data_IF_611552069635
#
_entry.id   IF_611552069635
#
_cell.length_a   1.000
_cell.length_b   1.000
_cell.length_c   1.000
_cell.angle_alpha   90.00
_cell.angle_beta   90.00
_cell.angle_gamma   90.00
#
_symmetry.space_group_name_H-M   'P 1'
#
loop_
_entity.id
_entity.type
_entity.pdbx_description
1 polymer ?
#
# COMPACT_ATOMS: atom_id res chain seq x y z
N UNK A 1 -9.34 -4.30 -18.32
CA UNK A 1 -8.43 -4.51 -19.69
C UNK A 1 -7.32 -5.51 -18.89
N UNK A 2 -7.20 -6.52 -19.81
CA UNK A 2 -6.16 -7.49 -19.07
C UNK A 2 -4.94 -6.87 -19.22
N UNK A 3 -4.07 -5.97 -17.98
CA UNK A 3 -3.40 -5.39 -18.27
C UNK A 3 -1.73 -6.28 -19.08
N UNK A 4 -1.81 -7.46 -18.75
CA UNK A 4 -0.41 -8.29 -19.44
C UNK A 4 -0.40 -8.24 -20.79
N UNK A 5 -1.45 -7.55 -21.50
CA UNK A 5 -1.49 -7.38 -23.23
C UNK A 5 -1.21 -5.74 -23.54
N UNK A 6 -0.80 -4.67 -22.67
CA UNK A 6 -0.63 -3.63 -23.37
C UNK A 6 0.51 -3.66 -24.02
N UNK A 7 0.89 -2.47 -25.25
CA UNK A 7 2.17 -2.17 -25.93
C UNK A 7 2.52 -1.34 -25.03
N UNK A 8 3.84 -0.81 -25.47
CA UNK A 8 4.43 -0.05 -24.63
C UNK A 8 3.43 1.74 -24.85
N UNK A 9 3.21 1.65 -26.26
CA UNK A 9 2.55 3.18 -26.21
C UNK A 9 1.25 2.85 -25.28
N UNK A 10 0.64 2.04 -24.89
CA UNK A 10 -0.79 1.64 -24.33
C UNK A 10 -0.16 2.42 -22.76
N UNK A 11 1.13 1.67 -22.45
CA UNK A 11 1.45 2.05 -21.06
C UNK A 11 2.03 3.35 -21.36
N UNK A 12 2.44 4.07 -21.80
CA UNK A 12 2.70 5.66 -21.89
C UNK A 12 1.29 6.22 -21.54
N UNK A 13 0.35 6.16 -22.38
CA UNK A 13 -0.83 6.50 -22.70
C UNK A 13 -1.94 6.62 -21.35
N UNK A 14 -1.39 5.32 -20.35
CA UNK A 14 -1.87 5.07 -19.26
C UNK A 14 -1.16 6.14 -18.00
N UNK A 15 0.24 6.38 -18.95
CA UNK A 15 1.16 7.66 -17.46
C UNK A 15 0.81 8.48 -17.99
N UNK A 16 0.06 8.24 -18.86
CA UNK A 16 -0.19 10.09 -19.60
C UNK A 16 -0.98 11.05 -19.00
N UNK A 17 -2.15 10.09 -18.12
CA UNK A 17 -3.75 10.52 -17.10
C UNK A 17 -2.64 11.20 -16.17
N UNK A 18 -1.14 10.90 -15.54
CA UNK A 18 -0.97 10.69 -14.43
C UNK A 18 -0.06 11.68 -14.52
N UNK A 19 1.07 11.81 -15.24
CA UNK A 19 2.02 12.51 -15.18
C UNK A 19 2.62 13.61 -16.82
N UNK A 20 2.74 14.52 -16.43
CA UNK A 20 2.70 15.42 -17.45
C UNK A 20 4.55 15.97 -18.23
N UNK A 21 4.18 15.65 -19.70
CA UNK A 21 5.89 15.72 -20.25
C UNK A 21 6.15 14.37 -20.18
N UNK A 22 7.84 14.85 -19.95
CA UNK A 22 8.58 13.47 -19.67
C UNK A 22 8.29 11.70 -20.50
N UNK A 23 8.16 12.65 -21.64
CA UNK A 23 8.43 11.33 -22.78
C UNK A 23 9.09 10.13 -23.13
N UNK A 24 10.18 11.11 -23.20
CA UNK A 24 11.52 9.87 -23.30
C UNK A 24 11.87 8.95 -21.93
N UNK A 25 11.24 9.33 -20.80
CA UNK A 25 11.18 8.81 -19.34
C UNK A 25 10.18 7.74 -19.73
N UNK A 26 8.87 8.28 -20.19
CA UNK A 26 7.95 7.65 -19.94
C UNK A 26 7.80 6.25 -20.58
N UNK A 27 8.31 6.63 -21.98
CA UNK A 27 9.20 5.60 -23.31
C UNK A 27 9.65 4.48 -23.17
N UNK A 28 11.46 5.06 -22.33
CA UNK A 28 11.86 3.88 -21.85
C UNK A 28 11.47 3.13 -20.85
N UNK A 29 10.80 3.77 -19.93
CA UNK A 29 10.41 2.59 -19.13
C UNK A 29 9.48 1.65 -19.19
N UNK A 30 8.06 2.48 -20.12
CA UNK A 30 7.46 1.54 -20.99
C UNK A 30 8.13 0.34 -21.85
N UNK A 31 9.10 0.72 -22.24
CA UNK A 31 9.86 -0.40 -23.22
C UNK A 31 10.73 -1.43 -22.60
N UNK A 32 11.04 -1.08 -21.51
CA UNK A 32 11.77 -1.97 -20.13
C UNK A 32 10.55 -3.16 -19.61
N UNK A 33 9.22 -2.39 -19.13
CA UNK A 33 8.35 -3.36 -18.54
C UNK A 33 8.13 -4.18 -20.09
N UNK A 34 7.87 -3.83 -21.11
CA UNK A 34 7.27 -4.78 -22.04
C UNK A 34 8.39 -5.80 -22.41
N UNK A 35 9.72 -5.17 -22.37
CA UNK A 35 10.71 -6.15 -22.93
C UNK A 35 10.85 -7.85 -21.49
N UNK A 36 10.30 -7.17 -20.48
CA UNK A 36 10.36 -8.23 -19.15
C UNK A 36 8.94 -8.99 -19.62
N UNK A 37 7.83 -8.71 -19.77
CA UNK A 37 6.73 -9.13 -20.25
C UNK A 37 7.07 -10.58 -21.45
N UNK A 38 7.76 -10.02 -22.15
CA UNK A 38 8.16 -10.35 -23.55
C UNK A 38 9.14 -11.95 -22.87
N UNK A 39 10.26 -11.17 -21.86
CA UNK A 39 11.23 -12.48 -21.47
C UNK A 39 9.98 -13.19 -21.30
N UNK A 40 9.22 -13.20 -20.13
CA UNK A 40 8.24 -14.45 -19.96
C UNK A 40 7.57 -15.36 -20.40
N UNK A 41 7.82 -15.21 -21.86
CA UNK A 41 6.85 -15.94 -22.55
C UNK A 41 8.22 -16.90 -23.44
N UNK A 42 9.08 -16.72 -22.93
CA UNK A 42 10.71 -17.05 -23.63
C UNK A 42 10.42 -18.81 -23.03
N UNK A 43 10.92 -19.30 -23.61
CA UNK A 43 11.09 -20.62 -22.79
C UNK A 43 12.80 -20.96 -21.67
N UNK A 44 12.50 -21.80 -20.78
CA UNK A 44 13.09 -21.74 -19.57
C UNK A 44 14.49 -21.13 -19.77
N UNK A 45 15.02 -21.98 -20.38
CA UNK A 45 16.56 -21.38 -21.23
C UNK A 45 16.65 -20.02 -21.36
N UNK A 46 15.87 -19.76 -22.21
CA UNK A 46 15.90 -18.22 -22.69
C UNK A 46 15.58 -16.93 -21.74
N UNK A 47 15.01 -17.44 -20.61
CA UNK A 47 14.09 -16.54 -19.98
C UNK A 47 15.82 -16.57 -18.44
N UNK A 48 15.96 -16.98 -18.36
CA UNK A 48 17.46 -17.71 -17.80
C UNK A 48 18.89 -16.97 -18.07
N UNK A 49 19.01 -16.58 -19.61
CA UNK A 49 20.18 -15.93 -19.81
C UNK A 49 19.84 -14.46 -19.92
N UNK A 50 18.38 -13.71 -20.18
CA UNK A 50 18.27 -12.74 -20.37
C UNK A 50 17.96 -11.91 -19.13
N UNK A 51 18.70 -11.33 -18.79
CA UNK A 51 18.12 -10.42 -17.49
C UNK A 51 17.86 -9.11 -17.56
N UNK A 52 16.83 -8.62 -17.12
CA UNK A 52 16.03 -7.12 -16.87
C UNK A 52 17.20 -6.31 -16.68
N UNK A 53 16.98 -5.10 -17.84
CA UNK A 53 17.99 -3.98 -18.16
C UNK A 53 17.03 -2.89 -17.18
N UNK A 54 18.47 -2.20 -15.93
CA UNK A 54 18.13 -1.38 -14.79
C UNK A 54 17.92 -0.26 -15.38
N UNK A 55 17.70 0.70 -14.42
CA UNK A 55 17.12 2.46 -15.12
C UNK A 55 17.70 3.30 -14.12
N UNK A 56 18.52 3.93 -14.88
CA UNK A 56 18.96 5.00 -13.70
C UNK A 56 17.91 6.52 -14.74
N UNK A 57 17.48 7.41 -13.83
CA UNK A 57 16.45 8.20 -13.56
C UNK A 57 17.40 9.78 -13.17
N UNK A 58 17.70 10.49 -13.86
CA UNK A 58 18.17 11.38 -13.63
C UNK A 58 17.24 12.99 -13.33
N UNK A 59 17.56 14.28 -12.85
CA UNK A 59 16.79 15.01 -13.13
C UNK A 59 16.42 15.90 -11.94
N UNK A 60 15.79 16.97 -11.67
CA UNK A 60 15.95 17.84 -10.72
C UNK A 60 14.39 17.23 -9.86
N UNK A 61 14.53 17.33 -8.66
CA UNK A 61 13.51 17.20 -7.65
C UNK A 61 12.14 17.47 -8.15
N UNK A 62 11.18 17.02 -7.91
CA UNK A 62 9.96 16.88 -8.05
C UNK A 62 9.29 16.96 -9.42
N UNK A 63 10.03 16.60 -10.26
CA UNK A 63 9.44 16.42 -11.99
C UNK A 63 9.15 14.74 -12.21
N UNK A 64 8.48 14.08 -11.17
CA UNK A 64 8.07 12.98 -11.00
C UNK A 64 8.64 11.66 -11.14
N UNK A 65 9.92 11.30 -11.11
CA UNK A 65 10.46 10.26 -10.95
C UNK A 65 9.89 9.15 -10.32
N UNK A 66 9.99 9.26 -9.09
CA UNK A 66 8.79 8.47 -8.11
C UNK A 66 7.39 8.14 -8.88
N UNK A 67 6.78 9.30 -9.00
CA UNK A 67 5.60 8.75 -9.92
C UNK A 67 5.39 8.26 -10.87
N UNK A 68 6.45 8.41 -11.96
CA UNK A 68 6.29 7.26 -13.03
C UNK A 68 6.69 5.66 -12.64
N UNK A 69 7.70 5.46 -11.56
CA UNK A 69 7.88 4.05 -11.41
C UNK A 69 6.89 3.47 -10.16
N UNK A 70 5.88 4.25 -9.37
CA UNK A 70 4.84 3.83 -8.74
C UNK A 70 3.70 3.78 -9.79
N UNK A 71 3.31 4.40 -10.56
CA UNK A 71 1.91 4.21 -11.34
C UNK A 71 2.51 3.20 -12.22
N UNK A 72 3.67 2.73 -12.85
CA UNK A 72 4.49 1.33 -13.72
C UNK A 72 3.87 0.19 -12.79
N UNK A 73 4.43 0.05 -11.53
CA UNK A 73 4.03 -0.63 -11.07
C UNK A 73 2.73 -1.32 -10.58
N UNK A 74 1.91 -0.18 -10.38
CA UNK A 74 0.32 -0.50 -10.42
C UNK A 74 -0.20 -0.89 -11.20
N UNK A 75 0.10 -0.43 -12.61
CA UNK A 75 -0.08 -1.10 -14.41
C UNK A 75 0.06 -2.06 -14.23
N UNK A 76 0.97 -2.74 -13.48
CA UNK A 76 1.79 -4.16 -13.78
C UNK A 76 0.99 -4.86 -12.69
N UNK A 77 0.49 -4.32 -11.38
CA UNK A 77 0.27 -5.33 -10.44
C UNK A 77 1.46 -5.59 -9.89
N UNK A 78 2.76 -5.45 -10.36
CA UNK A 78 3.75 -5.53 -9.85
C UNK A 78 4.49 -5.56 -8.23
N UNK A 79 4.86 -6.51 -7.21
CA UNK A 79 5.37 -6.27 -5.68
C UNK A 79 6.71 -4.94 -6.39
N UNK A 80 6.21 -3.38 -5.58
CA UNK A 80 6.91 -2.35 -5.28
C UNK A 80 7.38 -1.74 -4.15
N UNK A 81 8.44 -1.53 -3.98
CA UNK A 81 9.12 -0.53 -2.99
C UNK A 81 9.57 0.46 -3.14
N UNK A 82 9.61 1.85 -2.50
CA UNK A 82 10.62 2.86 -2.55
C UNK A 82 11.26 3.17 -1.46
N UNK A 83 12.72 2.87 -1.95
CA UNK A 83 13.62 3.08 -0.67
C UNK A 83 15.20 3.83 -0.85
N UNK A 84 15.56 4.72 0.12
CA UNK A 84 16.29 6.31 0.17
C UNK A 84 17.71 5.15 0.05
N UNK A 85 18.95 5.66 -0.84
CA UNK A 85 19.90 5.15 -0.75
C UNK A 85 20.93 5.89 1.00
N UNK A 86 20.22 6.74 0.98
CA UNK A 86 20.91 7.34 2.30
C UNK A 86 20.28 6.58 3.40
N UNK A 87 19.56 5.83 3.61
CA UNK A 87 19.14 5.56 5.05
C UNK A 87 19.82 3.52 5.02
N UNK A 88 20.30 3.63 4.12
CA UNK A 88 21.64 2.20 3.92
C UNK A 88 23.39 2.69 4.58
N UNK A 89 23.69 1.74 5.78
CA UNK A 89 24.57 1.52 6.25
C UNK A 89 25.39 0.88 5.36
N UNK A 90 26.82 0.80 5.68
CA UNK A 90 27.85 -0.26 5.58
C UNK A 90 27.81 -1.45 6.55
N UNK A 91 28.13 -2.25 5.89
CA UNK A 91 28.10 -3.65 6.27
C UNK A 91 28.98 -3.65 8.21
N UNK A 92 28.30 -3.98 9.11
CA UNK A 92 28.82 -3.75 10.27
C UNK A 92 28.79 -2.45 11.02
N UNK A 93 28.60 -1.33 10.15
CA UNK A 93 28.06 -0.19 10.90
C UNK A 93 26.10 -0.39 11.68
N UNK A 94 26.11 0.34 12.63
CA UNK A 94 24.83 0.73 12.91
C UNK A 94 23.96 1.37 12.02
N UNK A 95 22.70 0.65 11.40
CA UNK A 95 21.41 1.16 10.46
C UNK A 95 21.10 0.01 9.71
N UNK A 96 20.38 0.08 8.46
CA UNK A 96 19.53 -0.60 7.98
C UNK A 96 20.28 -1.13 6.83
N UNK A 97 20.49 -2.90 7.13
CA UNK A 97 21.11 -3.61 6.11
C UNK A 97 20.52 -3.50 4.31
N UNK A 98 21.23 -3.46 3.38
CA UNK A 98 20.90 -3.47 2.19
C UNK A 98 19.92 -4.42 1.70
N UNK A 99 19.93 -5.49 2.57
CA UNK A 99 18.96 -7.37 2.03
C UNK A 99 17.57 -6.73 2.48
N UNK A 100 17.44 -5.05 3.43
CA UNK A 100 16.51 -5.68 4.09
C UNK A 100 15.04 -4.96 3.07
N UNK A 101 15.84 -4.28 1.97
CA UNK A 101 14.94 -3.76 0.70
C UNK A 101 14.31 -4.91 -0.14
N UNK A 102 14.64 -5.63 -0.08
CA UNK A 102 14.29 -7.24 -0.72
C UNK A 102 13.33 -7.87 0.46
N UNK A 103 13.75 -7.68 1.41
CA UNK A 103 12.96 -8.62 2.80
C UNK A 103 11.57 -7.66 2.50
N UNK A 104 11.06 -6.49 2.26
CA UNK A 104 10.53 -5.57 2.15
C UNK A 104 9.37 -5.28 0.99
N UNK A 105 9.90 -6.18 -0.16
CA UNK A 105 10.00 -6.27 -1.46
C UNK A 105 8.74 -7.54 -1.66
N UNK A 106 9.19 -8.66 -0.82
CA UNK A 106 8.63 -9.90 -0.59
C UNK A 106 7.02 -9.77 0.36
N UNK A 107 8.11 -8.92 1.58
CA UNK A 107 6.20 -8.14 2.53
C UNK A 107 5.27 -7.48 1.29
N UNK A 108 5.55 -7.11 0.36
CA UNK A 108 4.49 -6.21 -0.06
C UNK A 108 3.72 -7.23 -1.49
N UNK A 109 4.78 -7.71 -1.83
CA UNK A 109 4.57 -9.07 -2.63
C UNK A 109 3.34 -9.83 -2.07
N UNK A 110 3.76 -10.64 -0.99
CA UNK A 110 2.60 -11.49 0.25
C UNK A 110 1.51 -10.80 0.30
N UNK A 111 1.42 -9.37 0.47
CA UNK A 111 0.22 -8.82 1.00
C UNK A 111 -0.66 -8.29 -0.41
N UNK A 112 0.25 -8.11 -1.81
CA UNK A 112 -0.20 -8.08 -2.54
C UNK A 112 -1.36 -9.17 -3.55
N UNK A 113 -0.20 -10.29 -3.40
CA UNK A 113 -0.54 -12.20 -3.45
C UNK A 113 -2.25 -12.32 -2.58
N UNK A 114 -2.20 -12.08 -1.53
CA UNK A 114 -3.22 -12.24 -0.46
C UNK A 114 -4.10 -11.63 -0.76
N UNK A 115 -4.42 -10.40 -0.92
CA UNK A 115 -5.20 -9.69 -1.47
C UNK A 115 -6.40 -10.49 -2.68
N UNK A 116 -5.25 -10.33 -3.73
CA UNK A 116 -5.88 -10.73 -5.12
C UNK A 116 -6.43 -12.15 -4.81
N UNK A 117 -5.98 -13.08 -3.81
CA UNK A 117 -6.61 -14.63 -3.73
C UNK A 117 -7.93 -14.51 -2.90
N UNK A 118 -8.41 -13.37 -1.80
CA UNK A 118 -9.27 -13.05 -0.84
C UNK A 118 -10.23 -12.17 -2.01
N UNK A 119 -9.67 -11.50 -2.88
CA UNK A 119 -10.97 -10.80 -3.78
C UNK A 119 -11.49 -12.07 -4.97
N UNK A 120 -10.59 -12.45 -5.32
CA UNK A 120 -10.99 -14.13 -5.92
C UNK A 120 -12.32 -14.82 -5.12
N UNK A 121 -11.89 -14.89 -3.78
CA UNK A 121 -13.01 -15.88 -2.91
C UNK A 121 -14.05 -15.03 -2.53
N UNK A 122 -14.32 -13.74 -2.58
CA UNK A 122 -14.77 -12.77 -2.25
C UNK A 122 -16.77 -13.45 -2.33
N UNK A 123 -16.93 -13.88 -3.51
CA UNK A 123 -18.63 -14.37 -3.81
C UNK A 123 -18.69 -15.15 -3.22
N UNK A 124 -17.80 -16.25 -2.87
CA UNK A 124 -17.94 -17.34 -1.80
C UNK A 124 -17.98 -17.30 -0.65
N UNK A 125 -17.43 -16.26 -0.38
CA UNK A 125 -17.01 -16.04 1.19
C UNK A 125 -18.44 -15.05 1.51
N UNK A 126 -19.17 -13.91 0.81
CA UNK A 126 -20.69 -13.21 0.81
C UNK A 126 -21.61 -14.56 1.35
N UNK A 127 -21.25 -15.14 0.65
CA UNK A 127 -22.73 -16.42 0.37
C UNK A 127 -22.26 -17.06 2.17
N UNK A 128 -20.83 -17.73 1.84
CA UNK A 128 -21.00 -18.28 3.54
C UNK A 128 -21.27 -17.24 5.08
N UNK A 129 -20.92 -15.78 4.80
CA UNK A 129 -21.06 -14.81 5.83
C UNK A 129 -22.62 -14.63 5.82
N UNK A 130 -22.95 -14.65 4.24
CA UNK A 130 -25.17 -14.65 4.89
C UNK A 130 -25.26 -15.76 5.26
N UNK A 131 -24.57 -16.90 5.02
CA UNK A 131 -25.33 -18.03 5.72
C UNK A 131 -25.18 -17.99 7.13
N UNK A 132 -24.23 -17.83 7.73
CA UNK A 132 -23.50 -17.10 9.57
C UNK A 132 -24.57 -16.21 9.72
N UNK A 133 -24.63 -14.98 9.66
CA UNK A 133 -26.00 -14.39 9.83
C UNK A 133 -27.15 -14.75 9.74
N UNK A 134 -27.63 -15.56 8.67
CA UNK A 134 -29.17 -16.48 9.03
C UNK A 134 -28.61 -17.20 10.33
N UNK A 135 -27.77 -18.06 10.19
CA UNK A 135 -27.75 -18.82 11.35
C UNK A 135 -27.83 -18.54 13.09
N UNK A 136 -27.09 -17.17 12.88
CA UNK A 136 -27.08 -16.24 14.28
C UNK A 136 -28.71 -15.52 14.33
N UNK A 137 -29.29 -14.78 13.45
CA UNK A 137 -30.75 -14.53 13.83
C UNK A 137 -31.60 -15.79 13.49
N UNK A 138 -31.41 -16.64 13.01
CA UNK A 138 -31.96 -18.22 13.34
C UNK A 138 -31.67 -19.33 13.30
N UNK A 139 -31.19 -19.57 14.84
CA UNK A 139 -30.31 -20.39 15.07
C UNK A 139 -30.90 -22.12 14.91
N UNK A 140 -30.78 -22.96 14.33
CA UNK A 140 -31.13 -25.06 14.46
C UNK A 140 -31.50 -25.20 15.92
N UNK A 141 -32.84 -25.49 15.81
CA UNK A 141 -32.95 -25.85 17.51
C UNK A 141 -32.22 -27.07 17.53
N UNK A 142 -31.15 -28.03 16.54
CA UNK A 142 -30.19 -29.30 16.65
C UNK A 142 -28.75 -28.81 17.06
N UNK A 143 -28.31 -27.31 17.28
CA UNK A 143 -27.08 -27.40 17.02
C UNK A 143 -26.84 -26.57 18.60
N UNK A 144 -27.45 -26.37 19.04
CA UNK A 144 -27.69 -25.45 20.97
C UNK A 144 -26.89 -26.80 21.69
N UNK A 145 -26.31 -28.04 21.38
CA UNK A 145 -25.94 -29.30 22.21
C UNK A 145 -23.90 -28.78 22.27
N UNK A 146 -23.35 -28.13 21.63
CA UNK A 146 -22.07 -28.01 21.12
C UNK A 146 -21.00 -26.79 21.89
N UNK A 147 -21.30 -25.97 22.53
CA UNK A 147 -20.99 -24.94 23.19
C UNK A 147 -21.25 -25.00 24.55
N UNK A 148 -20.54 -25.57 24.99
CA UNK A 148 -20.48 -25.70 26.78
C UNK A 148 -20.16 -26.97 27.28
N UNK A 149 -18.84 -27.62 26.33
CA UNK A 149 -18.22 -28.45 26.61
C UNK A 149 -16.53 -28.46 26.41
N UNK A 150 -15.58 -27.06 27.48
CA UNK A 150 -14.64 -27.09 28.08
C UNK A 150 -14.32 -28.84 28.52
N UNK A 151 -13.91 -29.72 27.37
CA UNK A 151 -13.13 -30.73 27.86
C UNK A 151 -11.86 -30.51 28.03
N UNK A 152 -11.90 -30.27 29.40
CA UNK A 152 -10.67 -30.49 30.68
C UNK A 152 -10.05 -32.23 29.94
N UNK A 153 -8.64 -32.73 29.88
CA UNK A 153 -8.46 -33.99 29.29
C UNK A 153 -8.92 -34.80 31.48
N UNK A 154 -8.87 -33.77 31.89
CA UNK A 154 -8.55 -34.33 33.91
C UNK A 154 -10.42 -34.71 34.44
N UNK A 155 -11.13 -34.42 33.50
CA UNK A 155 -12.59 -34.70 34.26
C UNK A 155 -13.16 -36.02 33.42
N UNK A 156 -12.64 -36.83 32.35
CA UNK A 156 -12.95 -38.41 32.21
C UNK A 156 -12.42 -39.01 33.31
N UNK A 157 -11.03 -38.76 34.17
CA UNK A 157 -10.75 -39.81 35.16
C UNK A 157 -11.63 -39.74 36.34
N UNK A 158 -12.36 -38.07 36.36
CA UNK A 158 -13.30 -38.28 37.63
C UNK A 158 -14.57 -38.74 37.20
N UNK A 159 -15.28 -38.88 36.17
CA UNK A 159 -16.71 -39.27 35.57
C UNK A 159 -16.97 -41.09 36.03
N UNK A 160 -15.78 -41.92 35.93
CA UNK A 160 -15.75 -43.18 36.39
C UNK A 160 -16.36 -43.94 37.23
N UNK A 161 -17.39 -43.45 37.58
CA UNK A 161 -18.02 -43.35 38.75
C UNK A 161 -19.45 -43.39 38.70
N UNK A 162 -20.47 -44.47 37.94
CA UNK A 162 -21.59 -43.72 37.99
C UNK A 162 -22.34 -43.45 38.98
N UNK A 163 -23.58 -42.29 38.92
CA UNK A 163 -24.88 -42.21 39.02
C UNK A 163 -25.06 -41.15 37.90
N UNK A 164 -25.99 -41.52 36.95
CA UNK A 164 -26.68 -40.50 36.08
C UNK A 164 -27.79 -40.17 36.93
N UNK A 165 -28.16 -38.75 37.45
CA UNK A 165 -29.10 -38.34 37.91
C UNK A 165 -30.41 -38.26 37.12
N UNK A 166 -31.57 -38.36 37.54
CA UNK A 166 -32.82 -38.39 36.57
C UNK A 166 -33.27 -37.10 36.36
N UNK A 167 -32.43 -36.31 36.49
CA UNK A 167 -32.74 -34.58 36.40
C UNK A 167 -32.09 -34.24 34.74
N UNK A 168 -31.45 -34.82 34.21
CA UNK A 168 -31.08 -34.88 32.95
C UNK A 168 -32.24 -35.09 31.73
N UNK A 169 -33.14 -36.42 32.19
CA UNK A 169 -34.24 -36.98 31.94
C UNK A 169 -35.24 -36.07 31.22
N UNK A 170 -35.59 -35.19 31.98
CA UNK A 170 -36.68 -34.20 32.59
C UNK A 170 -36.95 -33.17 31.84
N UNK A 171 -34.96 -32.58 31.86
CA UNK A 171 -34.76 -31.33 30.67
C UNK A 171 -34.65 -31.22 29.23
N UNK A 172 -34.62 -32.49 29.03
CA UNK A 172 -34.31 -32.86 27.45
C UNK A 172 -35.80 -33.42 26.80
N UNK A 173 -36.60 -33.82 27.94
CA UNK A 173 -38.27 -33.85 27.21
C UNK A 173 -38.92 -32.54 27.30
N UNK A 174 -38.80 -31.88 27.91
CA UNK A 174 -39.41 -30.16 27.89
C UNK A 174 -38.71 -29.42 26.88
N UNK A 175 -37.32 -29.84 26.52
CA UNK A 175 -36.68 -29.01 25.59
C UNK A 175 -37.13 -29.18 24.27
N UNK A 176 -37.27 -31.46 24.39
CA UNK A 176 -38.05 -31.50 22.43
C UNK A 176 -39.34 -31.19 22.15
N UNK A 177 -40.26 -31.21 23.29
CA UNK A 177 -41.98 -30.53 23.18
C UNK A 177 -42.19 -28.75 22.95
N UNK A 178 -40.39 -28.31 22.65
CA UNK A 178 -40.59 -26.87 22.10
C UNK A 178 -39.79 -26.15 20.56
N UNK A 179 -39.27 -27.50 20.28
CA UNK A 179 -38.73 -27.06 18.98
C UNK A 179 -40.01 -27.16 17.61
N UNK A 180 -39.87 -26.00 17.14
CA UNK A 180 -40.53 -25.95 16.08
C UNK A 180 -40.41 -26.80 15.09
N UNK A 181 -41.40 -27.12 14.42
CA UNK A 181 -40.90 -28.31 13.58
C UNK A 181 -40.01 -27.91 12.07
N UNK A 182 -39.49 -28.85 11.87
CA UNK A 182 -38.51 -28.22 11.17
C UNK A 182 -38.41 -27.66 9.81
N UNK A 183 -40.03 -27.57 9.27
CA UNK A 183 -40.41 -26.89 8.28
C UNK A 183 -40.63 -25.65 8.43
N UNK A 184 -41.13 -25.21 9.97
CA UNK A 184 -41.17 -23.79 10.48
C UNK A 184 -40.08 -22.92 10.42
N UNK A 185 -38.69 -23.45 10.65
CA UNK A 185 -37.77 -22.88 10.76
C UNK A 185 -37.10 -22.52 9.37
N UNK A 186 -37.12 -23.63 8.53
CA UNK A 186 -36.62 -23.60 6.93
C UNK A 186 -37.41 -22.60 6.37
N UNK A 187 -39.26 -22.29 6.94
CA UNK A 187 -39.70 -21.10 6.25
C UNK A 187 -39.05 -19.41 6.64
N UNK A 188 -38.62 -19.79 8.11
CA UNK A 188 -38.49 -18.59 8.93
C UNK A 188 -37.00 -18.07 8.35
N UNK A 189 -36.13 -19.09 7.62
CA UNK A 189 -34.47 -18.91 6.96
C UNK A 189 -34.97 -18.39 5.41
N UNK A 190 -36.05 -18.89 5.33
CA UNK A 190 -36.05 -18.30 3.30
C UNK A 190 -36.73 -17.23 3.53
N UNK A 191 -37.52 -16.80 4.72
CA UNK A 191 -38.17 -15.43 4.60
C UNK A 191 -36.58 -14.53 5.31
N UNK A 192 -36.18 -14.91 6.14
CA UNK A 192 -35.12 -13.71 6.58
C UNK A 192 -34.01 -13.78 5.64
N UNK A 193 -33.83 -14.38 4.77
CA UNK A 193 -32.62 -14.53 3.55
C UNK A 193 -32.90 -13.29 2.95
N UNK A 194 -34.39 -13.67 2.35
CA UNK A 194 -34.87 -12.84 1.43
C UNK A 194 -34.81 -11.24 1.98
N UNK A 195 -35.06 -11.32 3.20
CA UNK A 195 -35.27 -9.65 3.88
C UNK A 195 -33.33 -9.19 4.27
N UNK A 196 -32.47 -9.93 4.14
CA UNK A 196 -31.04 -9.77 4.05
C UNK A 196 -30.45 -9.67 2.85
N UNK A 197 -31.26 -9.84 1.80
CA UNK A 197 -31.16 -9.71 0.39
C UNK A 197 -31.56 -8.21 0.13
N UNK A 198 -32.57 -7.79 0.30
CA UNK A 198 -33.30 -6.91 0.37
C UNK A 198 -33.04 -5.59 1.15
N UNK A 199 -31.90 -5.85 1.57
CA UNK A 199 -31.13 -4.59 2.76
C UNK A 199 -31.64 -4.29 3.93
N UNK A 200 -33.05 -5.17 4.39
CA UNK A 200 -34.34 -4.42 5.27
C UNK A 200 -33.50 -4.60 6.67
N UNK A 201 -32.60 -5.59 6.74
CA UNK A 201 -32.30 -6.16 8.27
C UNK A 201 -30.63 -5.57 8.25
N UNK A 202 -30.56 -4.89 7.35
CA UNK A 202 -28.66 -3.70 7.66
C UNK A 202 -28.81 -3.03 9.38
N UNK A 203 -30.05 -2.71 9.89
CA UNK A 203 -29.31 -1.74 11.20
C UNK A 203 -29.53 -2.49 12.55
N UNK A 204 -30.11 -4.49 12.31
CA UNK A 204 -30.58 -5.15 13.25
C UNK A 204 -29.49 -5.96 14.21
N UNK A 205 -29.04 -5.85 14.89
CA UNK A 205 -28.10 -6.28 15.95
C UNK A 205 -28.30 -7.83 15.71
N UNK A 206 -26.64 -8.35 15.66
CA UNK A 206 -26.80 -9.58 15.56
C UNK A 206 -25.48 -10.15 16.40
N UNK A 207 -25.52 -11.15 17.13
CA UNK A 207 -24.12 -11.91 17.61
C UNK A 207 -23.44 -12.32 16.86
N UNK A 208 -21.91 -12.29 16.31
CA UNK A 208 -21.29 -12.86 15.97
C UNK A 208 -20.02 -13.07 16.49
N UNK A 209 -19.13 -14.09 15.76
CA UNK A 209 -18.05 -14.80 16.59
C UNK A 209 -17.24 -14.14 15.76
N UNK A 210 -16.12 -12.71 16.36
CA UNK A 210 -14.82 -12.54 15.67
C UNK A 210 -13.84 -12.85 16.20
N UNK A 211 -13.07 -13.56 15.21
CA UNK A 211 -11.33 -13.96 15.18
C UNK A 211 -10.87 -12.80 16.13
N UNK A 212 -10.07 -12.75 17.34
CA UNK A 212 -9.27 -11.80 17.85
C UNK A 212 -7.84 -12.52 17.07
N UNK A 213 -7.37 -11.67 16.01
CA UNK A 213 -5.87 -11.54 16.19
C UNK A 213 -5.10 -10.99 17.77
N UNK A 214 -4.38 -11.67 18.11
CA UNK A 214 -3.34 -11.20 19.38
C UNK A 214 -2.39 -10.08 18.98
N UNK A 215 -2.85 -8.91 19.74
CA UNK A 215 -2.31 -7.46 19.35
C UNK A 215 -0.73 -8.09 19.88
N UNK A 216 0.09 -8.60 18.95
CA UNK A 216 1.21 -8.41 19.85
C UNK A 216 2.39 -7.57 19.95
N UNK A 217 1.71 -6.51 19.97
CA UNK A 217 2.68 -5.18 20.16
C UNK A 217 2.05 -5.30 22.14
N UNK A 218 1.47 -6.16 23.23
CA UNK A 218 1.44 -6.14 24.59
C UNK A 218 2.69 -7.28 25.08
N UNK A 219 2.92 -8.22 24.59
CA UNK A 219 4.34 -8.68 24.39
C UNK A 219 5.84 -8.18 24.66
N UNK A 220 5.97 -7.58 23.73
CA UNK A 220 7.44 -7.14 23.97
C UNK A 220 8.12 -6.55 25.16
N UNK A 221 7.43 -6.15 25.98
CA UNK A 221 7.96 -4.92 26.91
C UNK A 221 8.80 -5.72 27.93
N UNK A 222 8.58 -7.43 28.20
CA UNK A 222 9.55 -7.72 29.56
C UNK A 222 10.69 -8.71 29.48
N UNK A 223 10.92 -9.35 27.89
CA UNK A 223 11.56 -10.19 27.88
C UNK A 223 12.48 -9.85 26.58
N UNK A 224 13.32 -8.90 26.46
CA UNK A 224 14.50 -9.15 25.27
C UNK A 224 15.17 -10.33 25.14
N UNK A 225 14.90 -11.35 24.41
CA UNK A 225 15.54 -12.79 24.04
C UNK A 225 15.31 -13.91 23.92
N UNK A 226 13.84 -13.92 24.61
CA UNK A 226 13.04 -15.60 24.51
C UNK A 226 11.89 -15.59 23.84
N UNK A 227 11.46 -14.64 24.05
CA UNK A 227 9.96 -14.46 23.39
C UNK A 227 9.52 -14.53 22.07
N UNK A 228 10.69 -14.31 20.96
CA UNK A 228 10.88 -14.00 19.36
C UNK A 228 10.16 -15.93 18.91
N UNK A 229 11.23 -16.42 19.75
CA UNK A 229 11.45 -17.87 19.21
C UNK A 229 10.26 -18.67 18.93
N UNK A 230 9.58 -18.20 20.59
CA UNK A 230 8.21 -19.36 21.30
C UNK A 230 6.94 -18.91 20.07
N UNK A 231 7.01 -17.66 20.25
CA UNK A 231 5.69 -16.76 19.09
C UNK A 231 5.68 -17.75 18.05
N UNK A 232 6.41 -17.58 17.20
CA UNK A 232 6.48 -18.17 15.70
C UNK A 232 6.35 -19.44 15.62
N UNK A 233 6.81 -20.11 16.34
CA UNK A 233 6.72 -21.82 16.47
C UNK A 233 5.40 -22.45 17.40
N UNK A 234 4.10 -21.58 17.83
CA UNK A 234 3.21 -21.83 18.03
C UNK A 234 2.27 -21.45 17.90
N UNK A 235 2.42 -20.47 17.38
CA UNK A 235 1.27 -18.63 16.61
C UNK A 235 0.02 -20.12 15.88
N UNK A 236 0.62 -20.71 15.15
CA UNK A 236 -0.32 -21.39 14.32
C UNK A 236 -1.04 -22.59 15.05
N UNK A 237 -0.51 -22.92 16.27
CA UNK A 237 -1.11 -24.14 17.16
C UNK A 237 -1.84 -23.47 18.20
N UNK A 238 -2.14 -22.57 18.54
CA UNK A 238 -2.91 -21.88 19.12
C UNK A 238 -4.36 -21.51 19.29
N UNK A 239 -5.51 -22.27 19.29
CA UNK A 239 -6.62 -22.52 18.93
C UNK A 239 -7.12 -20.41 18.92
N UNK A 240 -7.56 -20.11 17.66
CA UNK A 240 -7.95 -19.08 17.68
C UNK A 240 -8.86 -18.44 18.60
N UNK A 241 -8.54 -17.23 19.74
CA UNK A 241 -9.44 -16.55 20.33
C UNK A 241 -10.49 -16.14 20.00
N UNK A 242 -12.02 -16.62 19.58
CA UNK A 242 -13.17 -15.71 19.29
C UNK A 242 -13.26 -14.69 20.65
N UNK A 243 -14.03 -13.71 20.12
CA UNK A 243 -15.18 -13.16 21.15
C UNK A 243 -16.29 -13.22 20.44
N UNK A 244 -17.29 -13.02 20.85
CA UNK A 244 -18.92 -12.62 21.08
C UNK A 244 -19.13 -11.37 20.64
N UNK A 245 -19.56 -11.54 19.43
CA UNK A 245 -19.58 -9.59 19.42
C UNK A 245 -20.53 -9.13 19.06
N UNK A 246 -21.84 -7.82 19.47
CA UNK A 246 -23.13 -7.59 19.19
C UNK A 246 -22.59 -6.49 18.28
N UNK A 247 -23.17 -6.61 16.97
CA UNK A 247 -22.86 -5.53 16.48
C UNK A 247 -24.36 -5.98 15.27
N UNK A 248 -24.01 -4.11 13.92
CA UNK A 248 -25.21 -4.13 13.08
C UNK A 248 -24.96 -5.21 11.96
N UNK A 249 -25.65 -5.63 11.17
CA UNK A 249 -25.73 -6.75 10.49
C UNK A 249 -24.78 -6.32 9.28
N UNK A 250 -25.01 -5.29 8.68
CA UNK A 250 -24.20 -4.19 7.70
C UNK A 250 -22.83 -4.63 8.27
N UNK A 251 -22.33 -4.50 9.33
CA UNK A 251 -20.85 -4.43 9.81
C UNK A 251 -20.28 -5.63 10.19
N UNK A 252 -21.39 -6.70 10.60
CA UNK A 252 -20.99 -8.20 10.64
C UNK A 252 -20.88 -8.63 9.55
N UNK A 253 -21.50 -8.27 8.23
CA UNK A 253 -21.63 -8.91 7.24
C UNK A 253 -20.21 -9.00 6.48
N UNK A 254 -19.82 -7.61 6.34
CA UNK A 254 -18.45 -7.22 6.16
C UNK A 254 -16.97 -7.99 6.92
N UNK A 255 -17.52 -8.29 8.25
CA UNK A 255 -16.11 -8.62 9.03
C UNK A 255 -16.30 -10.49 8.79
N UNK A 256 -17.56 -11.08 8.56
CA UNK A 256 -17.91 -12.09 8.36
C UNK A 256 -16.52 -12.80 7.10
N UNK A 257 -17.81 -12.34 6.22
CA UNK A 257 -17.14 -11.86 4.60
C UNK A 257 -15.31 -12.25 4.26
N UNK A 258 -14.63 -11.14 5.08
CA UNK A 258 -13.50 -11.08 5.35
C UNK A 258 -12.87 -12.37 5.66
N UNK A 259 -13.34 -12.61 7.15
CA UNK A 259 -13.14 -13.73 8.22
C UNK A 259 -13.21 -15.16 7.17
N UNK A 260 -14.43 -15.07 6.19
CA UNK A 260 -14.39 -16.58 5.72
C UNK A 260 -13.43 -16.41 3.59
N UNK A 261 -13.24 -14.83 3.60
CA UNK A 261 -11.95 -15.16 2.29
C UNK A 261 -10.81 -15.61 2.63
N UNK A 262 -10.31 -15.31 4.26
CA UNK A 262 -9.20 -15.56 4.43
C UNK A 262 -8.97 -16.74 5.09
N UNK A 263 -9.98 -17.74 5.75
CA UNK A 263 -9.99 -19.06 6.01
C UNK A 263 -9.76 -19.94 5.07
N UNK A 264 -10.43 -19.50 3.71
CA UNK A 264 -10.48 -20.11 2.16
C UNK A 264 -8.84 -20.14 1.59
N UNK A 265 -8.07 -19.24 2.40
CA UNK A 265 -6.98 -19.32 1.89
C UNK A 265 -5.47 -20.30 2.21
N UNK A 266 -4.89 -20.58 1.01
CA UNK A 266 -3.85 -21.58 0.90
C UNK A 266 -2.91 -21.00 1.34
N UNK A 267 -2.29 -20.42 2.40
CA UNK A 267 -1.38 -19.80 2.59
C UNK A 267 0.11 -20.43 2.49
N UNK A 268 0.05 -21.70 2.11
CA UNK A 268 1.90 -21.95 1.35
C UNK A 268 1.10 -21.73 0.08
N UNK A 269 0.45 -21.71 -0.88
CA UNK A 269 0.49 -21.44 -1.93
C UNK A 269 -0.03 -19.92 -1.90
N UNK A 270 -0.16 -18.94 -1.69
CA UNK A 270 0.06 -17.73 -1.14
C UNK A 270 1.48 -16.89 -1.33
N UNK A 271 2.12 -18.02 -0.63
CA UNK A 271 3.77 -17.54 -0.60
C UNK A 271 4.49 -18.04 -1.15
N UNK A 272 4.08 -18.97 -2.27
CA UNK A 272 5.12 -19.89 -3.21
C UNK A 272 4.97 -18.54 -4.42
N UNK A 273 3.49 -18.41 -4.58
CA UNK A 273 3.10 -17.35 -6.00
C UNK A 273 3.73 -15.87 -5.22
N UNK A 274 3.74 -15.67 -4.42
CA UNK A 274 4.19 -13.93 -3.72
C UNK A 274 5.71 -13.82 -3.90
N UNK A 275 6.19 -15.36 -3.62
CA UNK A 275 8.00 -15.47 -3.91
C UNK A 275 8.20 -15.19 -5.42
N UNK A 276 7.87 -15.89 -6.36
CA UNK A 276 7.71 -16.13 -7.37
C UNK A 276 7.46 -14.75 -7.99
N UNK A 277 6.48 -13.93 -7.77
CA UNK A 277 6.03 -12.60 -8.39
C UNK A 277 6.91 -11.77 -7.77
N UNK A 278 7.52 -12.03 -6.30
CA UNK A 278 8.58 -11.16 -5.94
C UNK A 278 9.72 -10.84 -7.02
N UNK A 279 10.73 -12.72 -7.41
CA UNK A 279 11.52 -12.37 -8.06
C UNK A 279 11.48 -12.40 -9.35
N UNK A 280 9.98 -12.46 -10.19
CA UNK A 280 9.98 -12.21 -11.91
C UNK A 280 9.52 -10.92 -11.80
N UNK A 281 8.52 -10.38 -10.96
CA UNK A 281 7.96 -8.81 -11.39
C UNK A 281 7.85 -7.91 -10.09
N UNK A 282 9.10 -8.35 -9.69
CA UNK A 282 9.38 -7.03 -8.28
C UNK A 282 10.18 -5.84 -9.04
N UNK A 283 9.99 -4.82 -8.11
CA UNK A 283 10.34 -3.51 -8.98
C UNK A 283 10.72 -2.80 -7.34
N UNK A 284 12.25 -2.17 -7.50
CA UNK A 284 12.60 -1.61 -7.03
C UNK A 284 12.98 -0.36 -6.73
N UNK A 285 12.46 0.92 -6.17
CA UNK A 285 13.17 2.14 -6.66
C UNK A 285 13.63 2.96 -5.34
N UNK A 286 14.94 2.46 -5.65
CA UNK A 286 16.04 3.45 -5.33
C UNK A 286 16.05 4.86 -5.28
N UNK A 287 15.71 5.82 -4.55
CA UNK A 287 15.35 7.23 -4.30
C UNK A 287 16.75 7.53 -3.96
N UNK A 288 17.09 8.98 -4.43
CA UNK A 288 18.99 9.66 -4.23
C UNK A 288 19.99 8.88 -3.90
N UNK A 289 20.40 8.01 -5.14
CA UNK A 289 21.30 7.34 -5.31
C UNK A 289 22.70 7.76 -5.47
N UNK A 290 22.38 9.49 -6.18
CA UNK A 290 23.76 10.77 -6.21
C UNK A 290 23.91 11.32 -5.12
N UNK A 291 23.19 10.65 -3.79
CA UNK A 291 23.70 11.13 -2.50
C UNK A 291 24.90 10.09 -2.00
N UNK A 292 25.09 9.11 -2.32
CA UNK A 292 25.82 7.83 -2.33
C UNK A 292 27.21 8.03 -2.96
N UNK A 293 26.86 9.03 -4.30
CA UNK A 293 28.01 8.72 -4.97
C UNK A 293 29.22 9.48 -4.22
N UNK A 294 29.91 9.30 -4.60
CA UNK A 294 31.44 10.00 -4.28
C UNK A 294 31.78 10.90 -4.72
N UNK A 295 31.37 12.10 -4.18
CA UNK A 295 32.41 13.93 -4.39
C UNK A 295 33.27 13.17 -4.23
N UNK A 296 34.49 13.78 -4.48
CA UNK A 296 35.84 13.89 -3.71
C UNK A 296 36.00 14.51 -2.85
N UNK A 297 34.72 14.97 -1.78
CA UNK A 297 35.27 15.18 -0.19
C UNK A 297 35.79 14.57 0.72
N UNK A 298 36.86 15.18 0.94
CA UNK A 298 37.60 14.47 2.37
C UNK A 298 36.76 14.14 3.53
N UNK A 299 36.93 13.11 3.71
CA UNK A 299 35.79 11.92 4.54
C UNK A 299 36.75 12.28 5.89
N UNK A 300 35.79 13.10 6.92
CA UNK A 300 36.40 12.82 8.04
C UNK A 300 36.20 11.75 8.84
N UNK A 301 36.94 11.17 9.45
CA UNK A 301 36.62 10.21 10.27
C UNK A 301 35.49 9.83 11.08
N UNK A 302 34.89 9.19 10.69
CA UNK A 302 33.54 8.75 11.08
C UNK A 302 32.12 8.64 10.60
N UNK A 303 32.28 9.06 9.38
CA UNK A 303 31.34 9.02 8.87
C UNK A 303 30.64 7.71 7.77
N UNK A 304 29.82 7.14 7.42
CA UNK A 304 29.52 5.96 6.70
C UNK A 304 30.20 6.50 5.47
N UNK A 305 30.86 5.11 4.90
CA UNK A 305 31.35 5.15 3.91
C UNK A 305 30.30 4.90 2.53
N UNK A 306 30.20 6.23 1.64
CA UNK A 306 29.04 6.00 0.47
C UNK A 306 29.57 5.14 0.12
N UNK A 307 30.58 4.90 -0.85
CA UNK A 307 31.31 3.55 -1.47
C UNK A 307 31.00 2.14 -1.21
N UNK A 308 31.24 2.28 0.12
CA UNK A 308 30.71 1.04 1.01
C UNK A 308 28.81 0.77 0.78
N UNK A 309 28.07 1.39 0.58
CA UNK A 309 27.14 1.01 0.80
C UNK A 309 26.44 1.23 -0.96
N UNK A 310 27.61 1.92 -1.59
CA UNK A 310 27.06 1.36 -3.34
C UNK A 310 27.93 -0.29 -3.21
N UNK A 311 29.21 -0.88 -3.02
CA UNK A 311 29.69 -2.07 -2.84
C UNK A 311 28.46 -3.22 -2.40
N UNK A 312 27.84 -2.70 -1.03
CA UNK A 312 27.03 -3.70 -0.50
C UNK A 312 25.55 -3.53 -1.71
N UNK A 313 25.01 -2.86 -2.46
CA UNK A 313 24.16 -2.53 -3.08
C UNK A 313 24.23 -3.43 -4.58
N UNK A 314 25.23 -3.09 -5.02
CA UNK A 314 25.92 -4.14 -6.11
C UNK A 314 25.61 -5.89 -6.07
N UNK A 315 26.06 -6.14 -5.04
CA UNK A 315 25.37 -7.96 -5.32
C UNK A 315 23.93 -8.12 -5.56
N UNK A 316 23.24 -6.85 -5.03
CA UNK A 316 21.53 -7.62 -5.06
C UNK A 316 21.48 -6.96 -6.22
N UNK A 317 21.82 -5.57 -7.29
CA UNK A 317 21.82 -5.56 -8.30
C UNK A 317 22.01 -6.54 -9.40
N UNK A 318 23.53 -6.99 -8.91
CA UNK A 318 24.23 -8.20 -10.04
C UNK A 318 22.89 -9.70 -10.12
N UNK A 319 22.23 -9.56 -8.99
CA UNK A 319 21.73 -11.23 -8.63
C UNK A 319 22.35 -11.94 -7.20
N UNK A 320 21.65 -11.85 -6.53
CA UNK A 320 22.21 -12.56 -4.97
C UNK A 320 21.35 -12.98 -4.41
N UNK A 321 21.08 -14.23 -3.44
CA UNK A 321 19.79 -14.93 -2.79
C UNK A 321 19.75 -14.25 -1.71
N UNK A 322 19.05 -13.44 -1.33
CA UNK A 322 18.57 -12.75 -0.07
C UNK A 322 17.54 -14.00 1.02
N UNK A 323 17.82 -14.25 1.98
CA UNK A 323 17.08 -15.12 2.93
C UNK A 323 15.89 -14.58 3.71
N UNK A 324 14.43 -14.48 3.56
CA UNK A 324 13.34 -13.71 3.58
C UNK A 324 12.71 -14.72 4.68
N UNK A 325 11.85 -14.05 5.66
CA UNK A 325 11.08 -15.31 6.72
C UNK A 325 10.36 -16.19 6.06
N UNK A 326 10.16 -15.64 4.70
CA UNK A 326 9.06 -16.62 3.74
C UNK A 326 9.95 -17.67 2.82
N UNK A 327 11.53 -17.75 3.19
CA UNK A 327 11.95 -17.88 2.23
C UNK A 327 13.02 -17.44 1.15
N UNK A 328 13.68 -18.36 0.59
CA UNK A 328 15.21 -17.38 -0.11
C UNK A 328 14.71 -17.14 -1.46
N UNK A 329 15.08 -16.10 -1.75
CA UNK A 329 14.29 -15.17 -2.80
C UNK A 329 15.99 -14.53 -3.64
N UNK A 330 16.02 -14.57 -5.09
CA UNK A 330 16.59 -14.48 -6.45
C UNK A 330 16.40 -13.39 -6.77
N UNK A 331 17.66 -12.12 -6.62
CA UNK A 331 17.21 -10.61 -7.02
C UNK A 331 17.70 -10.83 -8.49
N UNK A 332 17.49 -11.92 -9.45
CA UNK A 332 18.50 -11.85 -10.93
C UNK A 332 17.56 -11.01 -11.93
N UNK A 333 16.16 -11.24 -11.30
CA UNK A 333 15.02 -10.85 -12.49
C UNK A 333 14.43 -9.62 -11.78
N UNK A 334 14.55 -9.34 -10.40
CA UNK A 334 14.06 -8.17 -10.37
C UNK A 334 14.24 -6.96 -11.18
N UNK A 335 13.36 -5.79 -11.07
CA UNK A 335 13.96 -4.49 -11.76
C UNK A 335 14.35 -3.74 -10.81
N UNK A 336 15.49 -2.95 -11.14
CA UNK A 336 15.74 -1.95 -10.16
C UNK A 336 16.12 -0.43 -11.14
N UNK A 337 15.50 0.60 -10.32
CA UNK A 337 15.16 1.58 -10.96
C UNK A 337 16.17 3.01 -9.82
N UNK A 338 17.31 3.59 -10.00
CA UNK A 338 17.88 4.31 -9.43
C UNK A 338 17.44 5.48 -10.00
N UNK A 339 17.14 6.58 -9.13
CA UNK A 339 16.86 7.91 -8.99
C UNK A 339 17.79 9.13 -8.09
N UNK A 340 17.59 10.07 -8.74
CA UNK A 340 19.42 10.86 -8.51
C UNK A 340 18.75 12.56 -9.14
N UNK A 341 19.18 13.71 -8.18
CA UNK A 341 19.46 14.37 -8.86
C UNK A 341 20.10 14.92 -10.01
N UNK A 342 21.43 14.48 -9.00
CA UNK A 342 22.99 14.50 -10.25
C UNK A 342 23.23 16.50 -9.97
N UNK A 343 22.87 16.90 -9.29
CA UNK A 343 23.20 18.73 -9.34
C UNK A 343 24.68 18.61 -8.98
N UNK A 344 24.71 17.89 -8.17
CA UNK A 344 26.14 18.19 -7.60
C UNK A 344 27.51 16.87 -7.91
N UNK A 345 26.67 15.90 -7.61
CA UNK A 345 27.60 14.41 -8.32
C UNK A 345 26.72 14.64 -9.46
N UNK A 346 27.79 13.66 -10.34
CA UNK A 346 27.52 12.98 -11.80
C UNK A 346 27.23 11.84 -11.67
N UNK A 347 26.41 10.73 -12.57
CA UNK A 347 26.60 9.50 -12.94
C UNK A 347 27.95 8.49 -12.87
N UNK A 348 28.77 9.21 -13.16
CA UNK A 348 29.92 8.52 -13.11
C UNK A 348 30.69 8.83 -11.92
N UNK A 349 30.41 9.17 -10.99
CA UNK A 349 30.87 9.44 -9.73
C UNK A 349 30.19 8.38 -8.96
N UNK A 350 29.14 7.52 -9.42
CA UNK A 350 28.67 5.46 -9.12
C UNK A 350 29.79 5.07 -9.66
N UNK A 351 30.59 3.80 -8.05
CA UNK A 351 31.65 3.37 -8.66
C UNK A 351 31.10 2.35 -10.31
N UNK A 352 32.43 1.95 -10.68
CA UNK A 352 32.61 1.42 -12.35
C UNK A 352 31.28 0.27 -12.06
N UNK A 353 31.34 -0.98 -11.62
CA UNK A 353 30.33 -1.48 -11.86
C UNK A 353 29.08 -1.10 -11.63
N UNK A 354 28.60 -0.32 -10.61
CA UNK A 354 27.11 -0.37 -10.16
C UNK A 354 26.91 0.72 -11.66
N UNK A 355 27.70 1.76 -12.10
CA UNK A 355 27.37 2.52 -13.54
C UNK A 355 26.84 1.42 -15.07
N UNK A 356 27.77 0.27 -14.83
CA UNK A 356 27.74 -1.01 -16.01
C UNK A 356 25.87 -1.31 -15.61
N UNK A 357 25.60 -2.02 -14.25
CA UNK A 357 24.04 -2.49 -13.82
C UNK A 357 23.26 -1.98 -13.89
N UNK A 358 23.17 -0.46 -14.38
CA UNK A 358 22.45 0.62 -14.96
C UNK A 358 22.77 0.99 -16.38
N UNK A 359 22.53 0.18 -17.52
CA UNK A 359 22.70 0.47 -18.61
C UNK A 359 21.68 1.87 -19.18
N UNK A 360 20.30 1.60 -18.89
CA UNK A 360 19.05 2.42 -19.29
C UNK A 360 19.62 3.63 -18.72
N UNK A 361 20.02 4.96 -19.20
CA UNK A 361 19.71 6.10 -18.73
C UNK A 361 18.78 7.15 -18.76
N UNK A 362 17.86 7.77 -18.40
CA UNK A 362 16.84 8.57 -18.26
C UNK A 362 17.06 10.23 -17.89
N UNK A 363 16.91 10.35 -18.46
CA UNK A 363 16.85 12.46 -18.23
C UNK A 363 15.62 12.85 -18.03
N UNK A 364 14.83 13.70 -17.24
CA UNK A 364 13.81 14.05 -16.65
C UNK A 364 14.31 15.52 -16.52
N UNK A 365 13.62 16.34 -17.65
CA UNK A 365 13.25 18.06 -17.90
C UNK A 365 13.08 18.45 -16.64
N UNK A 366 13.02 20.07 -16.82
CA UNK A 366 12.68 20.55 -15.69
C UNK A 366 11.17 21.03 -16.41
N UNK A 367 10.22 21.18 -15.05
CA UNK A 367 8.59 21.63 -15.60
C UNK A 367 9.04 23.25 -16.20
N UNK A 368 8.11 23.51 -17.20
CA UNK A 368 7.69 24.81 -17.37
C UNK A 368 6.73 25.58 -17.02
N UNK A 369 6.53 26.66 -17.41
CA UNK A 369 5.10 26.95 -17.05
C UNK A 369 4.18 26.54 -17.42
N UNK A 370 3.89 25.64 -18.30
CA UNK A 370 2.66 25.32 -19.21
C UNK A 370 2.67 23.86 -18.92
N UNK A 371 3.57 22.99 -18.43
CA UNK A 371 3.90 21.92 -17.52
C UNK A 371 3.19 22.35 -16.50
N UNK A 372 3.74 23.14 -15.29
CA UNK A 372 2.89 23.23 -14.09
C UNK A 372 1.17 23.59 -14.26
N UNK A 373 0.94 24.60 -14.99
CA UNK A 373 -0.53 24.62 -15.26
C UNK A 373 -1.42 23.38 -15.67
N UNK A 374 -0.81 22.42 -16.98
CA UNK A 374 -1.20 20.96 -17.39
C UNK A 374 -1.26 20.19 -15.91
N UNK A 375 0.00 20.24 -15.02
CA UNK A 375 -0.01 19.37 -13.67
C UNK A 375 -1.79 19.79 -12.39
N UNK A 376 -1.43 20.93 -12.55
CA UNK A 376 -2.82 21.64 -12.02
C UNK A 376 -4.39 21.14 -12.18
N UNK A 377 -4.88 20.58 -13.67
CA UNK A 377 -5.75 20.65 -14.09
C UNK A 377 -5.98 19.17 -15.01
N UNK A 378 -4.88 18.47 -15.97
CA UNK A 378 -5.06 17.44 -16.39
C UNK A 378 -5.42 16.24 -15.93
N UNK A 379 -4.18 15.72 -14.55
CA UNK A 379 -4.63 14.71 -14.41
C UNK A 379 -5.46 14.15 -13.71
N UNK A 380 -5.82 12.77 -13.47
CA UNK A 380 -6.84 12.32 -12.77
C UNK A 380 -6.98 12.96 -11.49
N UNK A 381 -5.34 12.52 -10.88
CA UNK A 381 -5.14 13.28 -9.37
C UNK A 381 -4.93 14.74 -9.01
N UNK A 382 -5.14 15.25 -10.59
CA UNK A 382 -4.26 17.08 -10.53
C UNK A 382 -4.79 17.74 -9.09
N UNK A 383 -4.13 18.42 -8.50
CA UNK A 383 -4.05 19.53 -7.50
C UNK A 383 -5.06 20.10 -6.94
N UNK A 384 -5.84 20.99 -8.18
CA UNK A 384 -6.87 21.52 -8.19
C UNK A 384 -8.14 20.48 -7.91
N UNK A 385 -8.13 19.21 -8.45
CA UNK A 385 -9.16 18.33 -8.04
C UNK A 385 -9.13 17.49 -6.83
N UNK A 386 -7.83 17.80 -6.12
CA UNK A 386 -7.77 17.49 -4.86
C UNK A 386 -8.48 17.76 -3.89
N UNK A 387 -7.73 19.46 -4.09
CA UNK A 387 -8.70 20.48 -3.03
C UNK A 387 -10.02 20.70 -2.99
N UNK A 388 -10.52 20.35 -4.17
CA UNK A 388 -12.32 20.63 -5.21
C UNK A 388 -12.70 19.51 -4.03
N UNK A 389 -12.01 18.13 -3.60
CA UNK A 389 -12.80 16.97 -3.31
C UNK A 389 -12.50 17.07 -1.75
N UNK A 390 -11.51 17.62 -1.32
CA UNK A 390 -11.42 18.01 0.00
C UNK A 390 -12.10 18.82 0.89
N UNK A 391 -12.70 20.55 -0.08
CA UNK A 391 -13.23 21.08 0.76
C UNK A 391 -14.97 20.45 0.84
N UNK A 392 -15.31 20.09 -0.57
CA UNK A 392 -16.24 19.54 -0.54
C UNK A 392 -16.67 18.75 0.10
N UNK A 393 -15.84 17.86 1.44
CA UNK A 393 -16.35 17.36 2.31
C UNK A 393 -16.59 18.19 3.29
N UNK A 394 -16.79 19.17 3.43
CA UNK A 394 -17.20 19.83 4.15
C UNK A 394 -18.28 21.02 3.93
N UNK A 395 -18.62 20.66 2.12
CA UNK A 395 -20.05 20.85 1.86
C UNK A 395 -20.03 22.39 0.69
N UNK A 396 -18.21 22.81 0.57
CA UNK A 396 -17.91 23.50 0.20
C UNK A 396 -17.48 23.46 -1.37
N UNK A 397 -18.11 23.84 -2.20
CA UNK A 397 -17.29 24.12 -3.71
C UNK A 397 -16.82 24.85 -3.53
N UNK A 398 -15.38 24.71 -4.51
CA UNK A 398 -14.47 25.73 -4.79
C UNK A 398 -14.19 25.57 -6.50
N UNK A 399 -14.16 26.90 -7.11
CA UNK A 399 -13.92 26.85 -8.26
C UNK A 399 -12.48 27.82 -8.65
N UNK A 400 -11.53 27.58 -10.01
CA UNK A 400 -10.63 28.12 -10.21
C UNK A 400 -10.70 28.75 -11.57
N UNK A 401 -10.47 30.08 -11.45
CA UNK A 401 -10.60 30.58 -12.86
C UNK A 401 -9.35 30.33 -13.85
N UNK A 402 -9.27 30.30 -15.05
CA UNK A 402 -8.37 29.94 -16.19
C UNK A 402 -6.92 31.53 -15.64
N UNK A 403 -7.70 32.37 -15.30
CA UNK A 403 -6.47 33.25 -14.86
C UNK A 403 -5.54 33.11 -13.88
N UNK A 404 -6.51 32.48 -12.52
CA UNK A 404 -6.11 32.06 -11.76
C UNK A 404 -5.16 30.89 -11.71
N UNK A 405 -4.98 29.57 -12.25
CA UNK A 405 -4.18 28.61 -12.78
C UNK A 405 -3.49 29.16 -13.54
N UNK A 406 -3.41 30.12 -14.09
CA UNK A 406 -2.10 30.76 -14.96
C UNK A 406 -0.84 31.87 -14.06
N UNK A 407 -1.57 32.39 -13.13
CA UNK A 407 -1.05 33.12 -12.09
C UNK A 407 -0.42 31.97 -11.53
N UNK A 408 -0.73 30.79 -10.98
CA UNK A 408 -0.45 29.77 -9.65
C UNK A 408 0.48 29.11 -10.66
N UNK A 409 0.71 28.89 -12.01
CA UNK A 409 1.46 28.29 -12.78
C UNK A 409 2.90 29.10 -12.57
N UNK A 410 2.55 30.36 -13.07
CA UNK A 410 3.72 31.14 -13.31
C UNK A 410 4.50 31.67 -11.91
N UNK A 411 3.52 31.61 -10.61
CA UNK A 411 3.96 31.81 -9.67
C UNK A 411 5.17 30.55 -9.36
N UNK A 412 4.52 29.14 -9.22
CA UNK A 412 5.03 28.33 -9.00
C UNK A 412 6.75 28.19 -10.08
N UNK A 413 6.83 28.51 -11.22
CA UNK A 413 7.80 28.21 -12.00
C UNK A 413 9.00 29.42 -11.66
N UNK A 414 8.68 30.59 -11.46
CA UNK A 414 9.15 31.88 -11.10
C UNK A 414 9.99 31.57 -9.77
N UNK A 415 8.99 30.82 -8.52
CA UNK A 415 9.85 30.14 -7.19
C UNK A 415 10.20 29.63 -7.42
N UNK A 416 10.47 28.28 -8.69
CA UNK A 416 11.45 27.44 -8.78
C UNK A 416 12.74 27.38 -9.48
N UNK A 417 12.42 28.75 -10.24
CA UNK A 417 13.45 29.38 -11.13
C UNK A 417 14.55 30.57 -9.21
N UNK A 418 14.12 31.30 -8.95
CA UNK A 418 14.63 32.11 -7.57
C UNK A 418 14.88 31.51 -6.61
N UNK A 419 14.58 30.59 -6.31
CA UNK A 419 14.92 29.71 -5.03
C UNK A 419 15.29 28.21 -4.76
N UNK A 420 15.07 27.35 -4.36
CA UNK A 420 15.25 25.66 -4.21
C UNK A 420 14.48 25.18 -5.41
N UNK A 421 14.86 24.79 -6.35
CA UNK A 421 13.65 24.03 -7.56
C UNK A 421 13.33 22.59 -6.81
N UNK A 422 12.10 22.86 -6.48
CA UNK A 422 11.46 21.61 -5.67
C UNK A 422 10.40 21.32 -6.71
N UNK A 423 10.27 21.10 -8.10
CA UNK A 423 9.52 21.27 -9.07
C UNK A 423 7.60 21.49 -8.68
N UNK A 424 7.21 20.00 -9.12
CA UNK A 424 5.62 20.37 -8.28
C UNK A 424 4.95 20.04 -7.27
N UNK A 425 6.06 19.88 -6.84
CA UNK A 425 6.11 19.96 -5.20
C UNK A 425 5.37 21.64 -4.52
N UNK A 426 6.31 22.22 -5.71
CA UNK A 426 5.71 24.02 -5.16
C UNK A 426 4.79 24.36 -5.55
N UNK A 427 3.59 23.41 -5.97
CA UNK A 427 2.36 23.79 -6.41
C UNK A 427 1.70 23.32 -5.27
N UNK A 428 1.98 22.29 -4.43
CA UNK A 428 0.89 21.82 -3.08
C UNK A 428 1.59 23.30 -2.16
N UNK A 429 2.51 23.76 -1.87
CA UNK A 429 2.87 24.79 -1.02
C UNK A 429 1.73 25.83 -1.10
N UNK A 430 2.01 26.08 -2.99
CA UNK A 430 1.17 27.61 -3.18
C UNK A 430 -0.24 27.43 -2.91
N UNK A 431 -1.01 26.08 -3.66
CA UNK A 431 -2.05 25.56 -2.65
C UNK A 431 -2.76 25.80 -1.26
N UNK A 432 -1.79 25.27 -0.46
CA UNK A 432 -2.07 24.98 0.78
C UNK A 432 -2.06 26.25 1.70
N UNK A 433 -1.07 27.02 1.02
CA UNK A 433 -1.13 28.87 1.39
C UNK A 433 -2.02 29.62 0.73
N UNK A 434 -2.69 29.45 -0.52
CA UNK A 434 -3.97 30.08 -1.12
C UNK A 434 -5.32 29.70 -0.09
N UNK A 435 -5.11 28.36 0.01
CA UNK A 435 -7.16 27.86 0.62
C UNK A 435 -6.67 28.16 2.05
N UNK A 436 -5.33 28.24 3.00
CA UNK A 436 -5.51 28.56 4.51
C UNK A 436 -6.52 29.17 5.02
N UNK A 437 -6.91 30.34 4.45
CA UNK A 437 -7.63 30.92 5.74
C UNK A 437 -9.09 30.60 5.10
N UNK A 438 -9.30 30.24 4.42
CA UNK A 438 -10.60 29.00 3.72
C UNK A 438 -10.46 27.91 4.40
N UNK A 439 -9.64 27.02 4.63
CA UNK A 439 -9.66 25.97 5.28
C UNK A 439 -9.58 26.06 6.97
N UNK A 440 -9.46 27.28 7.21
CA UNK A 440 -9.37 27.77 9.00
C UNK A 440 -10.48 28.08 9.55
N UNK A 441 -11.26 28.31 8.38
CA UNK A 441 -12.67 28.83 8.69
C UNK A 441 -14.15 27.98 8.57
N UNK A 442 -13.14 26.72 7.74
CA UNK A 442 -14.66 25.70 7.86
C UNK A 442 -13.97 24.88 9.09
N UNK A 443 -15.50 23.71 9.50
CA UNK A 443 -16.20 24.03 8.82
C UNK A 443 -17.61 25.54 9.26
N UNK A 444 -17.71 25.93 8.13
CA UNK A 444 -18.64 26.71 8.46
C UNK A 444 -19.88 27.11 7.46
N UNK A 445 -20.97 27.05 7.76
CA UNK A 445 -22.55 27.12 7.25
C UNK A 445 -22.90 28.30 6.09
N UNK A 446 -21.97 29.58 6.43
CA UNK A 446 -22.16 30.61 5.82
C UNK A 446 -21.09 30.48 4.34
N UNK A 447 -20.30 29.37 4.68
CA UNK A 447 -19.45 29.32 2.92
C UNK A 447 -20.07 27.94 2.51
N UNK A 448 -20.47 27.93 1.57
CA UNK A 448 -21.11 26.99 0.35
C UNK A 448 -20.19 27.04 -0.73
N UNK A 449 -19.43 28.55 -1.17
CA UNK A 449 -19.15 28.47 -2.20
C UNK A 449 -17.93 29.41 -2.26
N UNK A 450 -16.49 28.87 -3.07
CA UNK A 450 -14.96 30.13 -2.69
C UNK A 450 -15.02 29.82 -4.59
N UNK A 451 -14.68 31.19 -4.98
CA UNK A 451 -14.26 31.42 -6.23
C UNK A 451 -12.65 32.13 -6.30
N UNK A 452 -12.28 31.03 -6.60
CA UNK A 452 -10.41 31.68 -6.71
C UNK A 452 -10.37 32.48 -8.41
N UNK A 453 -9.91 33.62 -8.15
CA UNK A 453 -9.90 34.44 -8.97
C UNK A 453 -8.39 34.68 -8.70
N UNK A 454 -7.79 35.42 -9.99
CA UNK A 454 -6.48 35.95 -10.23
C UNK A 454 -6.11 37.34 -8.83
N UNK A 455 -6.79 37.82 -8.38
CA UNK A 455 -6.75 39.23 -7.74
C UNK A 455 -6.97 38.17 -6.35
N UNK A 456 -7.25 37.19 -5.43
CA UNK A 456 -7.28 36.46 -4.65
C UNK A 456 -5.77 35.97 -4.59
N UNK A 457 -5.17 35.27 -5.70
CA UNK A 457 -3.76 34.77 -5.40
C UNK A 457 -3.12 35.88 -5.56
N UNK A 458 -2.71 36.78 -6.65
CA UNK A 458 -2.11 37.70 -6.55
C UNK A 458 -2.09 38.76 -5.21
N UNK A 459 -3.09 38.73 -4.02
CA UNK A 459 -3.16 39.55 -3.02
C UNK A 459 -2.74 38.77 -1.81
N UNK A 460 -2.86 37.54 -1.74
CA UNK A 460 -2.48 36.27 -0.98
C UNK A 460 -0.54 36.12 -0.77
N UNK A 461 -0.34 36.36 -1.93
CA UNK A 461 1.28 36.34 -2.54
C UNK A 461 1.87 37.20 -2.29
N UNK A 462 1.79 38.64 -2.50
CA UNK A 462 1.68 39.92 -1.84
C UNK A 462 2.17 40.06 -0.78
N UNK A 463 1.34 39.84 0.23
CA UNK A 463 1.30 40.03 1.97
C UNK A 463 2.20 38.71 2.30
N UNK A 464 2.30 37.99 1.60
CA UNK A 464 3.53 36.61 2.55
C UNK A 464 4.87 37.13 1.27
N UNK A 465 5.40 37.68 0.74
CA UNK A 465 6.22 38.69 0.16
C UNK A 465 7.02 39.83 1.29
N UNK A 466 5.86 40.54 1.53
CA UNK A 466 6.18 41.73 2.62
C UNK A 466 6.71 41.07 3.49
N UNK A 467 6.02 40.28 4.13
CA UNK A 467 6.89 39.48 5.27
C UNK A 467 7.94 38.75 5.38
N UNK A 468 8.16 38.01 4.29
CA UNK A 468 9.35 37.66 4.01
C UNK A 468 10.40 38.56 3.45
N UNK A 469 10.45 39.78 3.17
CA UNK A 469 11.48 40.90 3.17
C UNK A 469 11.27 41.83 4.60
N UNK A 470 10.21 41.78 5.16
CA UNK A 470 10.90 42.41 6.76
C UNK A 470 11.84 41.31 7.68
N UNK A 471 11.55 39.54 7.09
CA UNK A 471 12.62 38.88 8.10
C UNK A 471 13.94 39.08 7.25
N UNK A 472 14.75 39.31 6.84
CA UNK A 472 15.60 40.01 6.01
C UNK A 472 16.26 40.57 6.62
N UNK A 473 15.33 41.54 7.35
CA UNK A 473 15.87 43.18 7.94
C UNK A 473 15.80 42.93 8.60
N UNK A 474 15.26 41.85 9.96
CA UNK A 474 15.91 41.88 11.14
C UNK A 474 16.94 40.85 11.48
N UNK A 475 17.88 40.91 10.68
CA UNK A 475 18.88 40.10 10.94
C UNK A 475 19.80 41.23 11.50
#
# INVERSE_FOLDING_TARGET
MNIKNMTPKEIVAELDKYIIGQDEAKKSVAIALRNRYRRNQLSDEMREEITPKNILMMGPTGVGKTEIARRLARIMEAPFIKVEATKYTEVGYVGRDVESMIRDLVEASVRITKQKHIDEKYDIADQRAEDLILEALVPDAKKKKKSGESSNPFDFILNSGGYTSQKEEYENKQNAENAKPADDIAMAREQVRRELRDGKLENELVEIDVEVTPNTNQLDMQNEGMGIAIGNIFGDMMPKKTKHKKMPVKEARKILREQEAQSMLDMDQVVDEALMNAEQNGIVFIDEIDKIASGSSVTSSGEVSREGVQRDILPIVEGSVVNTKHGPVKTDHMLFIGAGAFHVSKPSDLIPELQGRFPIKVELKNLDKEAFKQILTVPENAVIKQQKALLETEGVEVDFTDEAIDEIAGMAFLMNEETENIGARRLYTIMETLLEDVSYELPNPDITHVLVDREMVQKKFKEKIREVDVDKYIL
#
